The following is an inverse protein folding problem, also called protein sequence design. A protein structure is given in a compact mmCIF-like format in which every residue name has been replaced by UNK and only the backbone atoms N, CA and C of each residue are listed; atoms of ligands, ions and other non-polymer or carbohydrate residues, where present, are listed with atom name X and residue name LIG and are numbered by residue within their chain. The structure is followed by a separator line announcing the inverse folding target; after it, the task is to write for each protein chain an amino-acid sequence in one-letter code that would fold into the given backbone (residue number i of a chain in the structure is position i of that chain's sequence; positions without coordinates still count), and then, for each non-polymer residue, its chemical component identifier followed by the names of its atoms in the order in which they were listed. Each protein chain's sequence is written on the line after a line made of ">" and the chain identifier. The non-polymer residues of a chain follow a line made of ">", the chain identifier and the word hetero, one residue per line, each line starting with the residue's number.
data_IF_397024699516
#
_entry.id   IF_397024699516
#
_cell.length_a   1.000
_cell.length_b   1.000
_cell.length_c   1.000
_cell.angle_alpha   90.00
_cell.angle_beta   90.00
_cell.angle_gamma   90.00
#
_symmetry.space_group_name_H-M   'P 1'
#
loop_
_entity.id
_entity.type
_entity.pdbx_description
1 polymer ?
#
# COMPACT_ATOMS: atom_id res chain seq x y z
N UNK A 1 -26.63 -24.63 23.94
CA UNK A 1 -25.73 -25.00 22.80
C UNK A 1 -24.64 -24.23 22.25
N UNK A 2 -25.14 -22.89 21.94
CA UNK A 2 -24.24 -21.71 21.09
C UNK A 2 -22.49 -21.92 22.52
N UNK A 3 -22.96 -21.63 23.44
CA UNK A 3 -21.57 -21.51 24.53
C UNK A 3 -20.20 -22.43 24.23
N UNK A 4 -20.92 -23.59 23.98
CA UNK A 4 -20.11 -25.29 23.81
C UNK A 4 -19.52 -24.88 22.24
N UNK A 5 -20.09 -24.86 21.15
CA UNK A 5 -20.17 -24.31 19.59
C UNK A 5 -18.68 -23.31 20.20
N UNK A 6 -18.86 -22.46 20.11
CA UNK A 6 -17.76 -21.03 20.61
C UNK A 6 -16.48 -21.63 20.71
N UNK A 7 -16.75 -22.71 22.38
CA UNK A 7 -15.31 -22.83 22.86
C UNK A 7 -14.83 -23.82 22.34
N UNK A 8 -15.61 -24.97 21.69
CA UNK A 8 -14.97 -25.79 20.55
C UNK A 8 -14.39 -25.03 19.35
N UNK A 9 -14.73 -24.37 18.90
CA UNK A 9 -13.91 -23.31 17.97
C UNK A 9 -12.81 -22.72 18.28
N UNK A 10 -13.03 -21.95 19.51
CA UNK A 10 -11.68 -21.46 20.13
C UNK A 10 -10.64 -22.56 20.86
N UNK A 11 -11.02 -23.61 21.53
CA UNK A 11 -9.95 -24.68 21.39
C UNK A 11 -9.36 -25.54 20.36
N UNK A 12 -10.18 -24.87 19.16
CA UNK A 12 -9.49 -25.24 17.34
C UNK A 12 -8.49 -24.59 17.14
N UNK A 13 -8.83 -22.89 17.46
CA UNK A 13 -7.76 -22.12 17.19
C UNK A 13 -6.58 -22.33 18.27
N UNK A 14 -6.86 -21.98 19.57
CA UNK A 14 -5.53 -22.77 20.36
C UNK A 14 -4.64 -23.77 20.25
N UNK A 15 -5.09 -25.15 19.19
CA UNK A 15 -4.71 -26.14 19.70
C UNK A 15 -3.97 -26.06 18.26
N UNK A 16 -4.08 -25.24 17.24
CA UNK A 16 -3.53 -25.35 15.73
C UNK A 16 -2.00 -24.68 15.88
N UNK A 17 -1.69 -24.15 17.08
CA UNK A 17 -0.44 -23.72 17.27
C UNK A 17 0.60 -24.37 17.47
N UNK A 18 1.94 -25.01 16.86
CA UNK A 18 2.87 -25.63 16.82
C UNK A 18 2.71 -25.38 18.47
N UNK A 19 3.05 -25.91 19.35
CA UNK A 19 3.46 -26.58 20.68
C UNK A 19 4.68 -26.79 20.60
N UNK A 20 5.55 -25.77 20.75
CA UNK A 20 7.24 -26.52 20.78
C UNK A 20 7.24 -26.38 22.42
N UNK A 21 7.10 -28.48 22.38
CA UNK A 21 7.34 -28.99 23.59
C UNK A 21 8.94 -29.49 23.67
N UNK A 22 9.80 -28.43 24.41
CA UNK A 22 10.76 -28.29 24.92
C UNK A 22 10.94 -30.04 25.55
N UNK A 23 11.20 -30.95 24.69
CA UNK A 23 11.91 -32.06 25.62
C UNK A 23 13.05 -31.57 26.23
N UNK A 24 13.13 -31.91 27.55
CA UNK A 24 14.81 -31.91 28.07
C UNK A 24 15.05 -33.12 28.48
N UNK A 25 15.62 -33.72 27.54
CA UNK A 25 16.85 -35.45 28.25
C UNK A 25 17.26 -35.50 26.93
N UNK A 26 18.69 -35.02 26.35
CA UNK A 26 19.26 -35.86 26.04
C UNK A 26 20.63 -35.08 26.40
N UNK A 27 21.56 -36.02 27.15
CA UNK A 27 23.06 -35.16 27.59
C UNK A 27 23.71 -34.61 26.50
N UNK A 28 24.14 -33.80 26.91
CA UNK A 28 25.51 -32.99 25.99
C UNK A 28 26.67 -33.32 25.71
N UNK A 29 27.50 -33.19 24.63
CA UNK A 29 29.00 -32.67 24.76
C UNK A 29 28.95 -31.61 24.60
N UNK A 30 30.35 -31.45 25.11
CA UNK A 30 30.61 -29.76 25.24
C UNK A 30 30.84 -28.93 23.82
N UNK A 31 30.94 -27.71 24.54
CA UNK A 31 31.95 -26.41 24.05
C UNK A 31 31.69 -25.66 22.91
N UNK A 32 31.98 -24.41 23.22
CA UNK A 32 32.10 -23.17 23.28
C UNK A 32 31.50 -22.05 22.22
N UNK A 33 31.35 -20.91 23.25
CA UNK A 33 31.20 -19.73 22.93
C UNK A 33 30.97 -19.09 21.27
N UNK A 34 29.59 -18.53 21.11
CA UNK A 34 29.17 -16.89 20.69
C UNK A 34 28.31 -16.17 21.87
N UNK A 35 28.20 -15.68 22.44
CA UNK A 35 27.59 -14.23 22.72
C UNK A 35 27.42 -13.92 21.79
N UNK A 36 25.54 -13.40 22.15
CA UNK A 36 24.82 -12.56 21.73
C UNK A 36 23.20 -12.75 21.51
N UNK A 37 22.98 -11.99 22.47
CA UNK A 37 21.24 -11.40 22.33
C UNK A 37 20.11 -12.61 23.06
N UNK A 38 20.44 -12.70 24.72
CA UNK A 38 19.42 -12.77 25.72
C UNK A 38 18.58 -11.36 25.87
N UNK A 39 17.24 -11.59 24.95
CA UNK A 39 16.45 -11.13 25.33
C UNK A 39 15.72 -11.46 26.59
N UNK A 40 16.11 -10.84 27.58
CA UNK A 40 15.28 -11.20 28.95
C UNK A 40 13.80 -10.91 28.92
N UNK A 41 13.07 -12.02 29.21
CA UNK A 41 11.77 -12.04 29.35
C UNK A 41 11.09 -11.33 30.68
N UNK A 42 9.99 -10.48 30.26
CA UNK A 42 9.83 -9.82 31.69
C UNK A 42 9.24 -11.07 32.53
N UNK A 43 9.40 -10.34 33.79
CA UNK A 43 8.86 -11.33 34.76
C UNK A 43 7.10 -11.42 34.62
N UNK A 44 6.73 -10.11 33.86
CA UNK A 44 5.15 -10.93 33.74
C UNK A 44 4.88 -11.84 32.62
N UNK A 45 5.91 -11.89 31.71
CA UNK A 45 5.59 -13.08 30.66
C UNK A 45 6.28 -13.85 31.06
N UNK A 46 6.88 -14.46 31.90
CA UNK A 46 6.90 -16.13 32.40
C UNK A 46 5.90 -15.99 33.16
N UNK A 47 5.11 -15.24 34.26
CA UNK A 47 4.18 -15.37 34.88
C UNK A 47 2.56 -16.04 34.11
N UNK A 48 2.77 -14.95 32.66
CA UNK A 48 2.02 -15.34 31.71
C UNK A 48 1.85 -16.69 31.38
N UNK A 49 3.11 -17.21 30.55
CA UNK A 49 3.26 -18.51 29.99
C UNK A 49 3.07 -19.62 30.83
N UNK A 50 2.87 -19.24 32.27
CA UNK A 50 2.84 -20.47 33.58
C UNK A 50 1.67 -20.58 33.34
N UNK A 51 0.82 -19.47 33.49
CA UNK A 51 -0.68 -19.29 33.59
C UNK A 51 -1.31 -20.12 32.50
N UNK A 52 -0.98 -20.15 31.07
CA UNK A 52 -1.21 -20.65 30.38
C UNK A 52 -1.20 -22.10 30.18
N UNK A 53 0.00 -22.67 30.37
CA UNK A 53 0.53 -23.95 30.67
C UNK A 53 -0.19 -25.06 32.06
N UNK A 54 -0.82 -23.73 32.90
CA UNK A 54 -1.58 -24.74 33.44
C UNK A 54 -3.04 -24.48 33.44
N UNK A 55 -3.55 -23.80 32.61
CA UNK A 55 -4.50 -23.64 31.68
C UNK A 55 -4.75 -24.85 30.81
N UNK A 56 -4.07 -25.03 30.08
CA UNK A 56 -4.17 -26.29 29.41
C UNK A 56 -3.56 -27.57 29.36
N UNK A 57 -3.12 -28.17 31.55
CA UNK A 57 -3.15 -29.13 31.83
C UNK A 57 -4.51 -29.12 32.54
N UNK A 58 -5.55 -28.52 32.67
CA UNK A 58 -6.34 -28.04 33.32
C UNK A 58 -7.39 -28.78 32.53
N UNK A 59 -7.59 -28.08 30.57
CA UNK A 59 -7.97 -27.92 30.20
C UNK A 59 -8.04 -29.65 29.83
N UNK A 60 -7.07 -30.64 29.31
CA UNK A 60 -6.34 -31.91 29.18
C UNK A 60 -7.26 -33.21 30.14
N UNK A 61 -7.08 -32.65 31.53
CA UNK A 61 -7.41 -33.26 32.68
C UNK A 61 -9.16 -33.50 32.46
N UNK A 62 -9.71 -32.48 32.45
CA UNK A 62 -10.96 -32.60 31.91
C UNK A 62 -11.67 -32.84 30.84
N UNK A 63 -10.59 -33.43 29.65
CA UNK A 63 -11.33 -33.94 28.26
C UNK A 63 -11.07 -35.18 28.90
N UNK A 64 -9.79 -35.83 29.59
CA UNK A 64 -9.82 -37.11 30.02
C UNK A 64 -10.45 -37.98 30.91
N UNK A 65 -10.98 -36.84 32.04
CA UNK A 65 -11.99 -37.19 32.59
C UNK A 65 -13.71 -37.30 31.86
N UNK A 66 -13.82 -36.51 31.00
CA UNK A 66 -15.13 -36.74 30.02
C UNK A 66 -15.02 -38.32 29.27
N UNK A 67 -13.74 -38.45 28.76
CA UNK A 67 -13.39 -39.44 28.01
C UNK A 67 -13.74 -40.63 28.89
N UNK A 68 -13.26 -40.65 29.79
CA UNK A 68 -13.32 -41.95 30.88
C UNK A 68 -14.61 -41.97 31.40
N UNK A 69 -15.35 -40.96 32.06
CA UNK A 69 -16.81 -41.18 31.80
C UNK A 69 -17.80 -42.01 31.01
N UNK A 70 -17.66 -41.50 29.51
CA UNK A 70 -18.40 -41.44 28.43
C UNK A 70 -18.06 -43.04 28.09
N UNK A 71 -16.70 -43.23 27.86
CA UNK A 71 -16.55 -44.85 28.01
C UNK A 71 -17.20 -45.98 29.01
N UNK A 72 -17.20 -45.18 30.33
CA UNK A 72 -17.60 -46.20 31.58
C UNK A 72 -19.18 -46.49 31.28
N UNK A 73 -19.83 -45.01 30.78
CA UNK A 73 -20.94 -45.44 30.48
C UNK A 73 -21.80 -46.10 29.71
N UNK A 74 -20.98 -46.26 28.37
CA UNK A 74 -21.14 -47.03 26.87
C UNK A 74 -20.56 -48.19 27.53
N UNK A 75 -19.92 -48.80 28.28
CA UNK A 75 -19.10 -50.56 28.55
C UNK A 75 -20.55 -50.95 29.59
N UNK A 76 -21.19 -49.68 30.23
CA UNK A 76 -21.79 -50.63 31.12
C UNK A 76 -23.23 -50.67 30.64
N UNK A 77 -23.68 -49.73 29.67
CA UNK A 77 -24.99 -50.18 28.43
C UNK A 77 -24.37 -51.16 28.02
N UNK A 78 -23.43 -51.20 27.05
CA UNK A 78 -23.28 -52.64 26.08
C UNK A 78 -23.17 -53.94 26.99
N UNK A 79 -23.10 -54.07 28.36
CA UNK A 79 -22.82 -55.25 28.97
C UNK A 79 -23.78 -55.97 29.22
N UNK A 80 -24.71 -55.35 28.63
CA UNK A 80 -26.81 -55.84 28.42
C UNK A 80 -26.88 -56.13 27.37
N UNK A 81 -26.18 -56.36 26.14
CA UNK A 81 -25.93 -56.82 24.81
C UNK A 81 -25.08 -57.54 24.44
N UNK A 82 -24.37 -58.78 24.61
CA UNK A 82 -23.31 -59.15 24.57
C UNK A 82 -22.96 -59.34 22.94
N UNK A 83 -23.76 -59.17 21.82
CA UNK A 83 -22.89 -59.18 20.52
C UNK A 83 -21.89 -57.64 20.88
N UNK A 84 -22.90 -56.38 21.15
CA UNK A 84 -22.02 -55.17 21.28
C UNK A 84 -21.10 -55.08 22.05
N UNK A 85 -20.93 -55.60 23.12
CA UNK A 85 -19.92 -55.81 24.30
C UNK A 85 -18.62 -56.50 23.35
N UNK A 86 -18.93 -57.35 23.09
CA UNK A 86 -17.87 -58.55 21.49
C UNK A 86 -16.92 -57.60 20.53
N UNK A 87 -18.54 -56.51 19.75
CA UNK A 87 -17.80 -55.74 19.27
C UNK A 87 -17.34 -54.77 19.74
N UNK A 88 -17.66 -53.78 21.29
CA UNK A 88 -16.75 -52.66 21.68
C UNK A 88 -15.38 -53.21 22.37
N UNK A 89 -15.29 -54.43 22.56
CA UNK A 89 -14.15 -54.82 23.24
C UNK A 89 -12.97 -55.84 22.08
N UNK A 90 -13.39 -55.96 21.18
CA UNK A 90 -12.44 -56.56 20.25
C UNK A 90 -11.55 -55.70 19.61
N UNK A 91 -10.36 -56.14 19.28
CA UNK A 91 -9.37 -55.23 18.62
C UNK A 91 -8.86 -56.14 17.35
N UNK A 92 -8.30 -55.35 16.58
CA UNK A 92 -7.64 -55.77 15.35
C UNK A 92 -6.85 -54.57 15.05
N UNK A 93 -5.39 -55.15 15.02
CA UNK A 93 -4.48 -54.31 14.77
C UNK A 93 -4.19 -53.21 15.51
N UNK A 94 -4.15 -53.84 16.66
CA UNK A 94 -4.10 -52.64 17.72
C UNK A 94 -5.11 -51.48 18.51
N UNK A 95 -6.41 -51.78 17.20
CA UNK A 95 -7.73 -50.77 17.79
C UNK A 95 -8.54 -51.92 17.70
N UNK A 96 -9.62 -51.00 18.55
CA UNK A 96 -11.32 -51.25 18.76
C UNK A 96 -12.07 -51.55 17.86
N UNK A 97 -12.75 -52.10 17.60
CA UNK A 97 -13.91 -52.17 16.35
C UNK A 97 -14.38 -50.75 16.33
N UNK A 98 -14.82 -50.41 17.65
CA UNK A 98 -15.77 -49.05 17.76
C UNK A 98 -14.97 -47.73 17.38
N UNK A 99 -13.49 -48.08 17.34
CA UNK A 99 -13.00 -46.83 17.19
C UNK A 99 -13.10 -47.20 15.32
N UNK A 100 -12.99 -48.21 14.72
CA UNK A 100 -13.18 -48.31 13.29
C UNK A 100 -14.30 -47.71 12.13
N UNK A 101 -15.40 -47.71 13.28
CA UNK A 101 -16.72 -47.61 13.33
C UNK A 101 -17.01 -45.93 13.26
N UNK A 102 -16.23 -45.01 14.12
CA UNK A 102 -16.17 -44.09 14.32
C UNK A 102 -15.82 -43.18 13.11
N UNK A 103 -14.20 -44.20 12.96
CA UNK A 103 -13.94 -43.38 12.07
C UNK A 103 -14.80 -43.17 10.48
N UNK A 104 -15.47 -44.42 10.51
CA UNK A 104 -16.38 -44.93 8.65
C UNK A 104 -17.48 -43.28 9.25
N UNK A 105 -18.09 -43.77 10.60
CA UNK A 105 -19.16 -42.27 10.67
C UNK A 105 -19.28 -40.76 10.26
N UNK A 106 -17.43 -40.30 11.34
CA UNK A 106 -17.30 -39.19 10.94
C UNK A 106 -16.78 -39.08 9.64
N UNK A 107 -16.04 -39.68 8.45
CA UNK A 107 -15.77 -39.92 7.23
C UNK A 107 -17.51 -39.85 6.88
N UNK A 108 -18.09 -40.44 6.75
CA UNK A 108 -19.77 -40.49 6.62
C UNK A 108 -20.43 -39.41 6.33
N UNK A 109 -20.23 -38.52 7.56
CA UNK A 109 -21.21 -37.38 7.79
C UNK A 109 -20.35 -36.29 7.14
N UNK A 110 -18.84 -36.22 7.60
CA UNK A 110 -17.93 -35.07 6.45
C UNK A 110 -18.20 -35.69 5.10
N UNK A 111 -18.47 -36.77 4.43
CA UNK A 111 -18.48 -36.72 2.72
C UNK A 111 -20.51 -36.45 2.47
N UNK A 112 -21.06 -36.32 3.28
CA UNK A 112 -22.45 -35.85 3.42
C UNK A 112 -22.35 -34.75 3.38
N UNK A 113 -22.01 -33.74 4.49
CA UNK A 113 -21.35 -32.35 4.67
C UNK A 113 -20.82 -31.67 3.16
N UNK A 114 -19.85 -32.16 2.73
CA UNK A 114 -19.16 -31.86 1.35
C UNK A 114 -20.11 -31.88 0.86
N UNK A 115 -20.81 -33.19 0.02
CA UNK A 115 -21.82 -33.26 -0.76
C UNK A 115 -22.82 -32.85 -0.85
N UNK A 116 -23.56 -32.37 -0.07
CA UNK A 116 -25.13 -32.40 0.30
C UNK A 116 -24.97 -30.57 0.27
N UNK A 117 -24.28 -30.20 1.56
CA UNK A 117 -24.64 -28.98 1.91
C UNK A 117 -23.57 -27.96 1.46
N UNK A 118 -22.35 -28.12 1.81
CA UNK A 118 -21.65 -27.50 0.68
C UNK A 118 -21.73 -27.46 -0.91
N UNK A 119 -21.68 -28.32 -2.05
CA UNK A 119 -21.64 -28.28 -2.81
C UNK A 119 -23.22 -27.60 -3.12
N UNK A 120 -24.58 -27.60 -2.60
CA UNK A 120 -25.53 -27.17 -3.15
C UNK A 120 -25.55 -25.61 -2.13
N UNK A 121 -25.00 -25.24 -1.33
CA UNK A 121 -24.78 -23.77 -0.79
C UNK A 121 -23.72 -23.30 -1.89
N UNK A 122 -22.67 -23.70 -2.36
CA UNK A 122 -21.88 -22.66 -3.39
C UNK A 122 -22.99 -22.39 -4.68
N UNK A 123 -23.36 -23.81 -5.24
CA UNK A 123 -24.44 -23.85 -6.25
C UNK A 123 -25.51 -22.67 -5.60
N UNK A 124 -26.10 -22.74 -4.68
CA UNK A 124 -26.88 -21.88 -4.60
C UNK A 124 -26.88 -19.96 -4.69
N UNK A 125 -25.47 -20.05 -4.03
CA UNK A 125 -24.71 -18.82 -4.08
C UNK A 125 -24.13 -17.89 -5.13
N UNK A 126 -23.61 -18.90 -5.95
CA UNK A 126 -23.56 -18.73 -7.46
C UNK A 126 -24.64 -18.46 -8.25
N UNK A 127 -25.88 -19.09 -7.90
CA UNK A 127 -26.92 -18.41 -8.80
C UNK A 127 -28.00 -17.48 -8.43
N UNK A 128 -27.77 -17.25 -7.03
CA UNK A 128 -28.19 -15.96 -7.08
C UNK A 128 -27.31 -14.61 -7.22
N UNK A 129 -26.22 -14.89 -7.50
CA UNK A 129 -25.31 -13.88 -7.99
C UNK A 129 -25.64 -13.75 -9.26
N UNK A 130 -25.44 -14.60 -10.39
CA UNK A 130 -25.85 -14.50 -11.60
C UNK A 130 -27.12 -14.05 -11.71
N UNK A 131 -28.44 -13.72 -11.14
CA UNK A 131 -29.52 -13.28 -11.40
C UNK A 131 -29.30 -11.81 -11.64
N UNK A 132 -28.51 -11.01 -10.90
CA UNK A 132 -28.28 -9.56 -10.79
C UNK A 132 -27.33 -9.10 -11.90
N UNK A 133 -27.14 -9.64 -12.57
CA UNK A 133 -25.91 -8.51 -13.55
C UNK A 133 -25.42 -9.95 -14.55
N UNK A 134 -25.72 -9.47 -16.17
CA UNK A 134 -25.60 -10.50 -17.06
C UNK A 134 -23.87 -10.72 -17.71
N UNK A 135 -22.89 -10.14 -16.54
CA UNK A 135 -21.47 -10.39 -16.27
C UNK A 135 -21.35 -11.56 -15.30
N UNK A 136 -20.44 -12.49 -15.56
CA UNK A 136 -20.09 -13.58 -14.52
C UNK A 136 -19.26 -12.70 -13.39
N UNK A 137 -20.33 -12.54 -12.26
CA UNK A 137 -19.66 -11.71 -11.04
C UNK A 137 -18.75 -12.18 -10.73
N UNK A 138 -17.89 -12.09 -9.38
CA UNK A 138 -16.65 -11.93 -9.03
C UNK A 138 -16.91 -12.92 -8.43
N UNK A 139 -18.38 -12.68 -7.22
CA UNK A 139 -19.00 -14.12 -6.60
C UNK A 139 -19.00 -15.33 -7.14
N UNK A 140 -20.03 -15.13 -8.00
CA UNK A 140 -20.54 -16.33 -9.16
C UNK A 140 -18.66 -17.27 -8.99
N UNK A 141 -17.83 -16.58 -9.36
CA UNK A 141 -16.47 -17.65 -9.96
C UNK A 141 -15.98 -18.19 -9.11
N UNK A 142 -16.19 -17.02 -8.25
CA UNK A 142 -15.13 -17.14 -6.69
C UNK A 142 -15.76 -18.51 -5.87
N UNK A 143 -16.93 -18.37 -5.68
CA UNK A 143 -18.01 -19.69 -5.24
C UNK A 143 -17.72 -20.65 -6.30
N UNK A 144 -17.66 -20.76 -7.22
CA UNK A 144 -17.91 -21.94 -8.14
C UNK A 144 -15.99 -22.50 -8.07
N UNK A 145 -14.90 -21.66 -8.12
CA UNK A 145 -13.42 -22.27 -8.01
C UNK A 145 -13.22 -22.98 -6.40
N UNK A 146 -13.66 -21.63 -5.49
CA UNK A 146 -13.45 -22.20 -3.72
C UNK A 146 -14.15 -23.69 -3.54
N UNK A 147 -15.51 -23.89 -4.40
CA UNK A 147 -15.56 -25.24 -3.86
C UNK A 147 -14.89 -26.38 -3.94
N UNK A 148 -14.29 -26.71 -4.67
CA UNK A 148 -12.99 -27.85 -4.69
C UNK A 148 -11.81 -27.59 -3.33
N UNK A 149 -11.18 -26.38 -3.48
CA UNK A 149 -10.05 -26.76 -2.47
C UNK A 149 -11.22 -26.54 -0.21
N UNK A 150 -11.85 -26.10 -0.57
CA UNK A 150 -13.21 -25.95 0.86
C UNK A 150 -13.57 -27.26 1.56
N UNK A 151 -14.13 -28.21 0.52
CA UNK A 151 -14.12 -29.29 -0.08
C UNK A 151 -13.36 -30.10 0.49
N UNK A 152 -11.74 -29.74 0.11
CA UNK A 152 -10.67 -30.75 0.75
C UNK A 152 -10.33 -30.60 2.25
N UNK A 153 -10.89 -28.89 2.43
CA UNK A 153 -10.03 -28.64 3.77
C UNK A 153 -11.32 -29.48 4.73
N UNK A 154 -12.52 -29.00 4.55
CA UNK A 154 -13.37 -29.57 4.92
C UNK A 154 -13.19 -31.45 5.59
N UNK A 155 -12.89 -32.29 4.67
CA UNK A 155 -12.47 -33.68 4.65
C UNK A 155 -11.07 -33.83 5.53
N UNK A 156 -10.20 -33.11 5.42
CA UNK A 156 -9.14 -32.77 6.12
C UNK A 156 -9.46 -32.39 7.36
N UNK A 157 -10.53 -31.65 7.67
CA UNK A 157 -10.92 -31.57 9.07
C UNK A 157 -11.71 -32.61 9.74
N UNK A 158 -12.39 -33.36 9.62
CA UNK A 158 -13.06 -34.66 9.36
C UNK A 158 -12.24 -35.93 9.91
N UNK A 159 -11.18 -35.95 9.15
CA UNK A 159 -10.16 -36.76 9.44
C UNK A 159 -8.94 -36.59 10.81
N UNK A 160 -8.87 -35.58 10.90
CA UNK A 160 -8.53 -34.26 11.90
C UNK A 160 -9.33 -34.57 13.66
N UNK A 161 -10.66 -34.41 13.58
CA UNK A 161 -11.62 -35.26 14.21
C UNK A 161 -11.18 -36.50 14.58
N UNK A 162 -11.66 -37.36 13.68
CA UNK A 162 -11.28 -38.62 13.46
C UNK A 162 -10.06 -39.44 14.26
N UNK A 163 -9.18 -38.66 13.94
CA UNK A 163 -7.85 -39.75 14.58
C UNK A 163 -7.82 -38.72 15.71
N UNK A 164 -8.18 -37.84 16.36
CA UNK A 164 -7.77 -36.75 17.49
C UNK A 164 -8.59 -37.86 18.81
N UNK A 165 -9.86 -38.01 18.06
CA UNK A 165 -10.56 -39.48 19.22
C UNK A 165 -9.97 -40.63 19.16
N UNK A 166 -9.53 -41.10 18.48
CA UNK A 166 -9.34 -42.36 18.59
C UNK A 166 -7.56 -42.82 18.78
N UNK A 167 -6.45 -42.42 18.47
CA UNK A 167 -5.02 -42.22 18.57
C UNK A 167 -4.74 -42.38 20.17
N UNK A 168 -4.76 -43.21 21.06
CA UNK A 168 -4.19 -43.23 22.20
C UNK A 168 -2.64 -43.01 22.34
N UNK A 169 -1.98 -43.81 21.51
CA UNK A 169 -0.75 -43.98 21.41
C UNK A 169 0.37 -42.75 21.07
N UNK A 170 1.15 -42.43 21.59
CA UNK A 170 2.04 -41.32 21.50
C UNK A 170 2.70 -41.28 20.26
N UNK A 171 3.45 -42.49 19.61
CA UNK A 171 4.14 -42.41 18.61
C UNK A 171 3.43 -42.39 17.25
N UNK A 172 2.23 -43.25 16.88
CA UNK A 172 1.12 -43.09 16.05
C UNK A 172 0.83 -41.67 15.62
N UNK A 173 0.35 -41.13 16.80
CA UNK A 173 0.10 -39.31 16.95
C UNK A 173 0.79 -38.58 16.12
N UNK A 174 2.18 -39.15 15.95
CA UNK A 174 2.80 -38.17 15.46
C UNK A 174 2.91 -37.88 14.32
N UNK A 175 3.38 -39.13 14.16
CA UNK A 175 3.11 -39.19 12.01
C UNK A 175 1.51 -39.23 11.82
N UNK A 176 0.47 -39.14 12.33
CA UNK A 176 -0.63 -39.20 11.97
C UNK A 176 -0.69 -37.49 12.08
N UNK A 177 -0.43 -36.47 13.23
CA UNK A 177 -0.24 -35.02 13.01
C UNK A 177 0.10 -34.54 12.13
N UNK A 178 1.44 -35.26 11.76
CA UNK A 178 2.26 -34.28 10.64
C UNK A 178 1.91 -34.99 9.37
N UNK A 179 1.22 -35.79 9.17
CA UNK A 179 0.43 -36.17 7.75
C UNK A 179 -0.88 -35.21 7.73
N UNK A 180 -1.65 -34.93 8.53
CA UNK A 180 -2.52 -34.16 8.39
C UNK A 180 -2.40 -32.70 8.44
N UNK A 181 -1.05 -32.04 9.16
CA UNK A 181 -0.98 -30.73 9.42
C UNK A 181 -0.58 -30.60 7.64
N UNK A 182 0.43 -31.38 7.18
CA UNK A 182 0.39 -31.70 5.83
C UNK A 182 -0.92 -31.19 4.80
N UNK A 183 -1.13 -31.73 4.89
CA UNK A 183 -3.26 -32.00 4.11
C UNK A 183 -3.48 -30.40 4.44
N UNK A 184 -3.74 -29.72 5.83
CA UNK A 184 -4.35 -29.00 6.34
C UNK A 184 -3.28 -27.35 5.56
N UNK A 185 -2.45 -27.46 5.94
CA UNK A 185 -1.29 -26.24 4.99
C UNK A 185 -1.56 -26.33 3.66
N UNK A 186 -1.81 -27.62 3.04
CA UNK A 186 -2.01 -27.32 1.21
C UNK A 186 -3.34 -27.13 0.95
N UNK A 187 -4.16 -27.54 1.61
CA UNK A 187 -5.50 -26.79 1.71
C UNK A 187 -6.10 -25.88 2.10
N UNK A 188 -4.78 -25.10 2.86
CA UNK A 188 -5.16 -23.54 3.19
C UNK A 188 -4.49 -22.83 1.61
N UNK A 189 -3.31 -22.89 1.74
CA UNK A 189 -2.16 -22.09 0.23
C UNK A 189 -3.35 -22.95 -1.16
N UNK A 190 -3.80 -24.00 -1.19
CA UNK A 190 -4.81 -24.08 -2.20
C UNK A 190 -5.92 -23.03 -2.98
N UNK A 191 -6.47 -22.79 -0.91
CA UNK A 191 -7.62 -21.89 -1.22
C UNK A 191 -6.58 -19.99 -1.51
N UNK A 192 -5.65 -20.19 -1.44
CA UNK A 192 -5.21 -19.15 -1.46
C UNK A 192 -4.78 -18.81 -3.05
N UNK A 193 -4.20 -19.82 -3.50
CA UNK A 193 -3.98 -19.98 -5.07
C UNK A 193 -5.29 -19.48 -5.53
N UNK A 194 -6.54 -20.09 -5.16
CA UNK A 194 -7.75 -19.80 -5.86
C UNK A 194 -8.25 -18.49 -5.90
N UNK A 195 -8.01 -18.17 -4.42
CA UNK A 195 -8.02 -16.60 -4.24
C UNK A 195 -7.60 -15.64 -4.94
N UNK A 196 -6.46 -15.41 -4.93
CA UNK A 196 -5.34 -14.50 -6.09
C UNK A 196 -5.41 -15.18 -7.15
N UNK A 197 -5.88 -16.39 -8.12
CA UNK A 197 -6.45 -16.68 -9.08
C UNK A 197 -7.68 -15.86 -9.71
N UNK A 198 -8.80 -16.15 -8.95
CA UNK A 198 -9.47 -15.09 -9.15
C UNK A 198 -9.61 -13.12 -9.28
N UNK A 199 -8.77 -12.79 -8.18
CA UNK A 199 -9.06 -11.94 -8.69
C UNK A 199 -7.73 -11.34 -9.22
N UNK A 200 -6.84 -11.96 -9.64
CA UNK A 200 -6.14 -11.63 -10.82
C UNK A 200 -6.81 -11.66 -12.13
N UNK A 201 -7.89 -12.24 -12.67
CA UNK A 201 -8.48 -13.12 -13.58
C UNK A 201 -9.54 -11.56 -13.99
N UNK A 202 -10.36 -11.16 -12.45
CA UNK A 202 -10.95 -10.17 -12.81
C UNK A 202 -10.60 -9.14 -13.25
N UNK A 203 -9.46 -8.84 -12.48
CA UNK A 203 -8.45 -7.33 -12.71
C UNK A 203 -8.33 -7.58 -14.22
N UNK A 204 -7.48 -8.71 -14.25
CA UNK A 204 -7.17 -9.02 -15.99
C UNK A 204 -8.83 -8.52 -17.21
N UNK A 205 -9.34 -8.80 -16.94
CA UNK A 205 -10.89 -8.69 -17.35
C UNK A 205 -11.28 -7.04 -17.88
N UNK A 206 -11.60 -6.57 -16.95
CA UNK A 206 -11.29 -5.71 -16.64
C UNK A 206 -10.40 -4.39 -17.81
N UNK A 207 -9.08 -4.81 -17.42
CA UNK A 207 -8.21 -4.34 -18.40
C UNK A 207 -7.91 -4.34 -20.08
N UNK A 208 -8.79 -5.84 -20.33
CA UNK A 208 -8.43 -6.30 -21.50
C UNK A 208 -9.08 -5.32 -22.68
N UNK A 209 -10.56 -4.73 -22.27
CA UNK A 209 -10.66 -3.92 -23.05
C UNK A 209 -10.12 -2.34 -22.84
N UNK A 210 -9.28 -1.85 -22.10
CA UNK A 210 -8.80 -0.48 -21.74
C UNK A 210 -7.49 -0.72 -22.60
N UNK A 211 -6.64 -1.66 -22.69
CA UNK A 211 -5.64 -1.89 -23.15
C UNK A 211 -4.56 -3.69 -22.85
N UNK A 212 -3.65 -3.28 -24.14
CA UNK A 212 -3.20 -4.85 -24.43
C UNK A 212 -2.05 -4.91 -23.47
N UNK A 213 -0.91 -3.91 -23.41
CA UNK A 213 -0.15 -3.88 -22.35
C UNK A 213 -0.42 -4.39 -20.62
N UNK A 214 -1.87 -3.34 -20.71
CA UNK A 214 -2.14 -3.48 -18.85
C UNK A 214 -2.41 -4.95 -18.65
N UNK A 215 -3.05 -5.57 -19.76
CA UNK A 215 -3.55 -6.95 -19.62
C UNK A 215 -2.42 -8.14 -19.37
N UNK A 216 -1.17 -7.93 -20.48
CA UNK A 216 -0.16 -8.66 -19.90
C UNK A 216 0.44 -8.38 -19.15
N UNK A 217 0.70 -7.52 -18.27
CA UNK A 217 1.22 -7.07 -17.00
C UNK A 217 0.54 -7.46 -15.77
N UNK A 218 -1.04 -7.64 -15.85
CA UNK A 218 -1.97 -8.54 -15.03
C UNK A 218 -1.88 -9.78 -15.06
N UNK A 219 -1.48 -10.35 -16.39
CA UNK A 219 -1.25 -12.10 -16.35
C UNK A 219 0.28 -12.28 -16.13
N UNK A 220 1.28 -11.35 -16.12
CA UNK A 220 2.70 -11.73 -15.65
C UNK A 220 2.63 -11.84 -14.26
N UNK A 221 2.20 -10.47 -13.80
CA UNK A 221 1.86 -10.30 -12.12
C UNK A 221 0.81 -11.71 -11.55
N UNK A 222 0.04 -12.05 -11.96
CA UNK A 222 -1.10 -13.63 -11.92
C UNK A 222 0.49 -14.96 -11.92
N UNK A 223 1.63 -15.16 -12.61
CA UNK A 223 1.92 -16.16 -12.90
C UNK A 223 3.12 -15.63 -11.49
N UNK A 224 3.65 -14.84 -11.11
CA UNK A 224 4.61 -14.48 -10.39
C UNK A 224 4.50 -14.90 -9.02
N UNK A 225 2.60 -14.08 -8.64
CA UNK A 225 2.04 -14.06 -7.57
C UNK A 225 1.74 -15.86 -7.26
N UNK A 226 1.64 -16.60 -8.45
CA UNK A 226 0.99 -18.36 -8.21
C UNK A 226 2.58 -18.72 -7.56
N UNK A 227 3.70 -18.23 -8.52
CA UNK A 227 5.52 -18.74 -7.74
C UNK A 227 5.67 -18.42 -6.68
N UNK A 228 5.14 -17.57 -5.97
CA UNK A 228 5.60 -17.04 -4.21
C UNK A 228 4.58 -17.64 -3.62
N UNK A 229 3.36 -18.04 -4.25
CA UNK A 229 2.78 -18.83 -2.92
C UNK A 229 3.03 -20.54 -2.93
N UNK A 230 3.59 -20.82 -4.31
CA UNK A 230 3.77 -22.28 -4.31
C UNK A 230 4.96 -22.39 -3.46
N UNK A 231 5.85 -21.67 -3.61
CA UNK A 231 7.06 -21.70 -3.13
C UNK A 231 6.92 -21.64 -1.47
N UNK A 232 6.02 -20.70 -1.00
CA UNK A 232 5.84 -20.26 0.71
C UNK A 232 4.92 -21.70 0.97
N UNK A 233 4.00 -22.11 0.17
CA UNK A 233 3.71 -23.27 0.21
C UNK A 233 4.40 -24.91 1.01
N UNK A 234 5.63 -25.23 -0.42
CA UNK A 234 6.30 -25.85 -0.36
C UNK A 234 7.21 -25.72 1.35
N UNK A 235 7.43 -24.13 1.02
CA UNK A 235 8.62 -24.45 2.40
C UNK A 235 7.57 -24.82 4.06
N UNK A 236 6.11 -24.37 4.04
CA UNK A 236 5.46 -24.50 5.27
C UNK A 236 5.11 -26.06 5.26
N UNK A 237 5.03 -26.72 3.87
CA UNK A 237 5.23 -28.18 3.99
C UNK A 237 6.14 -29.27 4.69
N UNK A 238 7.25 -28.73 4.00
CA UNK A 238 8.87 -28.89 4.45
C UNK A 238 8.95 -29.06 5.83
N UNK A 239 8.42 -27.71 6.49
CA UNK A 239 8.80 -27.28 8.16
C UNK A 239 7.70 -28.01 8.92
N UNK A 240 6.77 -28.68 8.18
CA UNK A 240 5.75 -29.65 8.67
C UNK A 240 6.67 -31.30 8.99
N UNK A 241 7.12 -31.39 8.05
CA UNK A 241 7.62 -32.90 8.09
C UNK A 241 8.79 -32.85 8.70
N UNK A 242 9.32 -31.85 9.14
CA UNK A 242 10.75 -31.85 10.09
C UNK A 242 11.88 -31.46 9.47
N UNK A 243 11.53 -31.05 8.18
CA UNK A 243 12.79 -30.32 7.70
C UNK A 243 13.09 -29.30 8.14
N UNK A 244 14.51 -29.19 7.88
CA UNK A 244 15.96 -27.37 8.69
C UNK A 244 15.09 -26.45 7.59
N UNK A 245 13.95 -25.85 7.63
CA UNK A 245 14.26 -24.91 6.23
C UNK A 245 14.76 -23.77 6.47
N UNK A 246 15.37 -23.09 7.65
CA UNK A 246 16.37 -22.22 7.90
C UNK A 246 17.47 -21.52 6.91
N UNK A 247 18.19 -22.57 6.27
CA UNK A 247 18.47 -22.07 5.68
C UNK A 247 17.90 -21.60 4.20
N UNK A 248 16.99 -22.70 3.76
CA UNK A 248 16.13 -22.32 2.39
C UNK A 248 16.07 -20.78 3.10
N UNK A 249 15.70 -20.33 3.96
CA UNK A 249 14.72 -18.96 4.23
C UNK A 249 15.41 -18.15 4.10
N UNK A 250 16.65 -18.15 5.27
CA UNK A 250 18.07 -17.88 5.11
C UNK A 250 18.16 -16.71 3.28
N UNK A 251 18.29 -17.83 2.85
CA UNK A 251 18.78 -17.76 1.54
C UNK A 251 17.55 -16.80 0.24
N UNK A 252 16.34 -17.38 0.76
CA UNK A 252 15.06 -16.36 -0.05
C UNK A 252 15.51 -14.77 0.12
N UNK A 253 15.43 -15.21 1.52
CA UNK A 253 15.38 -13.55 2.50
C UNK A 253 16.81 -12.73 1.69
N UNK A 254 17.99 -12.95 1.64
CA UNK A 254 19.22 -12.70 1.26
C UNK A 254 18.59 -12.21 -0.61
N UNK A 255 17.81 -12.97 -1.42
CA UNK A 255 17.41 -12.86 -2.63
C UNK A 255 16.31 -11.50 -2.50
N UNK A 256 15.49 -12.21 -1.54
CA UNK A 256 14.25 -10.89 -1.25
C UNK A 256 14.84 -9.73 -1.07
N UNK A 257 16.07 -9.36 -0.31
CA UNK A 257 16.63 -8.09 0.05
C UNK A 257 16.91 -7.41 -1.48
N UNK A 258 17.96 -8.29 -2.22
CA UNK A 258 18.23 -8.32 -3.66
C UNK A 258 17.37 -7.18 -4.31
N UNK A 259 16.34 -8.26 -4.61
CA UNK A 259 15.02 -7.99 -5.43
C UNK A 259 14.57 -6.47 -4.85
N UNK A 260 14.52 -6.41 -3.65
CA UNK A 260 13.82 -5.20 -2.75
C UNK A 260 14.53 -3.99 -3.19
N UNK A 261 15.96 -3.99 -3.23
CA UNK A 261 16.76 -2.90 -3.84
C UNK A 261 16.84 -2.78 -5.03
N UNK A 262 16.58 -3.99 -5.95
CA UNK A 262 16.63 -3.70 -7.76
C UNK A 262 15.17 -2.83 -7.74
N UNK A 263 14.09 -3.04 -6.89
CA UNK A 263 12.88 -2.56 -6.93
C UNK A 263 12.58 -1.25 -6.64
N UNK A 264 13.79 -0.58 -5.72
CA UNK A 264 13.54 0.77 -4.68
C UNK A 264 12.82 1.83 -5.46
N UNK A 265 13.41 2.46 -6.52
CA UNK A 265 13.57 3.25 -7.51
C UNK A 265 11.79 2.93 -7.91
N UNK A 266 11.09 1.68 -8.58
CA UNK A 266 9.94 1.75 -9.14
C UNK A 266 8.38 1.71 -7.64
N UNK A 267 9.36 1.27 -6.46
CA UNK A 267 8.42 1.11 -5.28
C UNK A 267 7.97 2.93 -4.97
N UNK A 268 9.19 3.69 -4.94
CA UNK A 268 9.39 4.91 -4.74
C UNK A 268 8.48 5.91 -5.86
N UNK A 269 8.41 5.91 -6.73
CA UNK A 269 7.53 6.09 -7.60
C UNK A 269 5.89 5.75 -7.73
N UNK A 270 5.67 4.56 -7.21
CA UNK A 270 4.46 4.42 -6.58
C UNK A 270 3.83 5.14 -5.51
N UNK A 271 4.72 5.21 -4.20
CA UNK A 271 4.28 5.99 -3.21
C UNK A 271 4.43 7.25 -3.44
N UNK A 272 4.76 7.80 -3.99
CA UNK A 272 5.00 9.52 -4.71
C UNK A 272 4.01 9.61 -5.49
N UNK A 273 3.17 8.80 -6.26
CA UNK A 273 1.69 8.72 -7.27
C UNK A 273 0.85 9.19 -5.87
N UNK A 274 0.74 8.47 -5.09
CA UNK A 274 -0.26 8.01 -4.22
C UNK A 274 -0.19 9.74 -2.87
N UNK A 275 1.16 9.89 -2.98
CA UNK A 275 1.13 11.32 -2.04
C UNK A 275 0.61 12.20 -2.82
N UNK A 276 0.93 12.10 -4.27
CA UNK A 276 -0.04 13.16 -5.27
C UNK A 276 -1.21 12.93 -4.88
N UNK A 277 -1.92 12.28 -5.03
CA UNK A 277 -3.59 11.83 -5.70
C UNK A 277 -3.78 12.43 -3.98
N UNK A 278 -3.46 11.96 -2.85
CA UNK A 278 -3.91 11.86 -1.68
C UNK A 278 -3.61 13.37 -1.50
N UNK A 279 -2.53 14.27 -1.33
CA UNK A 279 -2.21 15.63 -0.83
C UNK A 279 -2.92 16.88 -2.16
N UNK A 280 -3.22 16.14 -3.23
CA UNK A 280 -3.22 17.33 -4.11
C UNK A 280 -2.93 18.29 -4.20
N UNK A 281 -1.44 18.65 -4.40
CA UNK A 281 -0.46 19.91 -4.77
C UNK A 281 -0.86 20.66 -6.29
N UNK A 282 -1.20 19.33 -6.97
CA UNK A 282 -2.05 19.75 -8.31
C UNK A 282 -3.02 18.69 -8.80
N UNK A 283 -3.56 19.41 -9.22
CA UNK A 283 -4.71 18.18 -10.45
C UNK A 283 -3.83 17.88 -12.17
N UNK A 284 -4.72 17.30 -12.81
CA UNK A 284 -4.79 17.54 -14.40
C UNK A 284 -5.23 18.57 -14.71
N UNK A 285 -4.17 19.39 -15.75
CA UNK A 285 -5.27 20.72 -15.75
C UNK A 285 -4.36 21.87 -15.60
N UNK A 286 -3.67 22.12 -13.99
CA UNK A 286 -3.30 22.76 -13.40
C UNK A 286 -1.89 23.32 -14.27
N UNK A 287 -1.59 24.26 -14.42
CA UNK A 287 -0.08 25.05 -14.74
C UNK A 287 0.52 25.26 -13.48
N UNK A 288 1.58 24.49 -13.93
CA UNK A 288 2.48 24.11 -12.52
C UNK A 288 4.13 24.72 -12.92
N UNK A 289 5.20 24.63 -12.31
CA UNK A 289 6.43 24.89 -12.18
C UNK A 289 7.07 23.47 -11.15
N UNK A 290 8.07 22.66 -11.95
CA UNK A 290 8.90 22.00 -11.08
C UNK A 290 10.07 21.43 -11.87
N UNK A 291 11.06 21.93 -10.75
CA UNK A 291 12.36 22.14 -11.28
C UNK A 291 12.53 23.36 -12.70
N UNK A 292 12.84 22.89 -13.68
CA UNK A 292 13.39 23.82 -14.67
C UNK A 292 12.23 23.94 -15.36
N UNK A 293 11.06 22.74 -15.42
CA UNK A 293 9.68 22.84 -16.25
C UNK A 293 8.57 23.29 -15.64
N UNK A 294 8.14 23.96 -16.68
CA UNK A 294 6.75 24.81 -16.63
C UNK A 294 5.96 24.46 -17.51
N UNK A 295 4.86 24.25 -16.91
CA UNK A 295 3.60 23.88 -18.51
C UNK A 295 2.19 23.25 -17.48
N UNK A 296 1.39 22.61 -18.64
CA UNK A 296 0.09 22.13 -17.72
C UNK A 296 0.35 20.92 -17.35
N UNK A 297 -0.03 19.99 -16.50
CA UNK A 297 -0.37 19.14 -16.02
C UNK A 297 -0.88 18.27 -16.84
N UNK A 298 -0.96 17.16 -17.90
CA UNK A 298 -1.37 16.66 -18.66
C UNK A 298 -2.08 15.15 -18.04
N UNK A 299 -1.06 14.64 -17.49
CA UNK A 299 -1.57 12.98 -16.77
C UNK A 299 -0.99 12.98 -15.64
N UNK A 300 -1.48 12.03 -14.54
CA UNK A 300 -0.46 11.75 -13.81
C UNK A 300 -0.59 10.37 -13.55
N UNK A 301 0.01 9.36 -13.74
CA UNK A 301 -0.10 8.27 -14.12
C UNK A 301 0.82 7.67 -12.27
N UNK A 302 1.07 6.03 -12.72
CA UNK A 302 1.27 5.52 -11.88
C UNK A 302 2.93 5.38 -11.27
N UNK A 303 3.91 5.64 -12.32
CA UNK A 303 4.85 6.48 -11.71
C UNK A 303 5.60 7.55 -11.99
N UNK A 304 5.25 8.06 -13.37
CA UNK A 304 5.49 9.61 -13.64
C UNK A 304 4.34 10.32 -14.19
N UNK A 305 4.42 11.48 -14.04
CA UNK A 305 3.57 12.82 -14.28
C UNK A 305 4.36 13.65 -15.59
N UNK A 306 2.99 13.14 -16.38
CA UNK A 306 3.41 14.68 -18.10
C UNK A 306 2.78 15.52 -17.57
N UNK A 307 3.94 16.58 -18.16
CA UNK A 307 4.19 18.10 -18.54
C UNK A 307 3.58 18.06 -19.61
N UNK A 308 2.80 19.08 -20.09
CA UNK A 308 2.73 19.53 -21.32
C UNK A 308 3.27 21.47 -21.10
N UNK A 309 4.45 21.81 -21.91
CA UNK A 309 5.17 22.69 -21.93
C UNK A 309 4.67 23.64 -22.78
N UNK A 310 4.81 25.24 -22.54
CA UNK A 310 4.80 25.89 -23.39
C UNK A 310 4.69 26.08 -24.69
N UNK A 311 6.26 25.36 -25.00
CA UNK A 311 6.87 25.02 -25.99
C UNK A 311 5.82 23.81 -27.10
N UNK A 312 5.01 23.22 -25.98
CA UNK A 312 4.32 21.91 -26.82
C UNK A 312 4.89 20.71 -26.59
N UNK A 313 6.43 20.83 -25.70
CA UNK A 313 6.98 20.05 -25.59
C UNK A 313 6.20 19.23 -24.47
N UNK A 314 6.32 17.49 -24.21
CA UNK A 314 6.17 16.91 -23.58
C UNK A 314 7.18 16.16 -22.37
N UNK A 315 7.26 16.47 -21.25
CA UNK A 315 7.94 16.56 -20.10
C UNK A 315 7.17 15.06 -19.22
N UNK A 316 8.13 13.88 -19.17
CA UNK A 316 7.98 13.28 -17.98
C UNK A 316 8.68 13.19 -17.21
N UNK A 317 8.61 13.39 -15.94
CA UNK A 317 8.97 13.76 -14.22
C UNK A 317 8.69 12.35 -13.75
N UNK A 318 9.61 11.58 -13.22
CA UNK A 318 8.94 10.51 -12.11
C UNK A 318 8.31 11.07 -10.46
N UNK A 319 6.96 10.47 -10.10
CA UNK A 319 6.57 10.81 -9.29
C UNK A 319 7.44 10.78 -7.81
N UNK A 320 8.06 10.10 -7.82
CA UNK A 320 9.01 10.60 -6.49
C UNK A 320 9.68 11.48 -6.47
N UNK A 321 10.03 11.90 -7.51
CA UNK A 321 10.63 13.35 -7.57
C UNK A 321 9.75 14.36 -7.36
N UNK A 322 8.82 14.87 -8.14
CA UNK A 322 7.80 15.86 -7.38
C UNK A 322 7.18 15.71 -6.19
N UNK A 323 7.14 14.39 -5.66
CA UNK A 323 6.63 14.29 -4.78
C UNK A 323 7.31 14.82 -3.45
N UNK A 324 8.67 15.31 -3.53
CA UNK A 324 9.69 15.36 -2.73
C UNK A 324 10.29 17.20 -3.04
N UNK A 325 10.14 17.60 -4.29
CA UNK A 325 10.29 18.58 -4.60
C UNK A 325 9.38 19.53 -4.29
N UNK A 326 9.62 21.28 -4.28
CA UNK A 326 8.81 22.23 -4.01
C UNK A 326 7.95 22.37 -5.22
N UNK A 327 7.01 22.43 -5.39
CA UNK A 327 6.01 23.03 -7.04
C UNK A 327 5.19 24.15 -6.76
N UNK A 328 5.58 24.88 -7.62
CA UNK A 328 4.77 26.04 -7.87
C UNK A 328 3.63 25.65 -8.60
N UNK A 329 2.25 25.64 -8.03
CA UNK A 329 1.22 26.05 -8.59
C UNK A 329 0.45 27.25 -9.07
N UNK A 330 0.69 27.57 -10.22
CA UNK A 330 0.11 28.89 -10.97
C UNK A 330 -1.39 28.99 -11.27
N UNK A 331 -1.88 27.56 -10.97
CA UNK A 331 -3.70 27.63 -11.34
C UNK A 331 -4.30 28.26 -9.60
N UNK A 332 -3.86 27.64 -8.71
CA UNK A 332 -3.70 28.41 -7.17
C UNK A 332 -3.58 29.29 -7.34
N UNK A 333 -2.63 30.46 -7.67
CA UNK A 333 -2.32 31.11 -7.18
C UNK A 333 -3.56 32.08 -6.67
N UNK A 334 -3.85 33.08 -5.75
CA UNK A 334 -4.65 34.16 -5.94
C UNK A 334 -4.61 35.44 -6.40
N UNK A 335 -3.46 36.10 -7.36
CA UNK A 335 -3.40 37.06 -7.55
C UNK A 335 -2.11 37.24 -8.52
N UNK A 336 -1.88 37.96 -9.37
CA UNK A 336 -0.71 37.97 -9.80
C UNK A 336 0.25 39.00 -9.56
N UNK A 337 1.28 39.17 -9.50
CA UNK A 337 2.05 40.08 -8.17
C UNK A 337 3.17 40.26 -9.89
N UNK A 338 3.27 42.05 -9.96
CA UNK A 338 3.99 42.48 -10.42
C UNK A 338 4.75 43.20 -10.26
N UNK A 339 6.40 43.38 -10.60
CA UNK A 339 7.23 44.30 -9.93
C UNK A 339 7.91 44.75 -11.14
N UNK A 340 7.94 46.40 -11.18
CA UNK A 340 8.41 46.78 -11.75
C UNK A 340 9.71 47.71 -10.93
N UNK A 341 11.12 47.92 -11.96
CA UNK A 341 11.77 48.90 -11.71
C UNK A 341 12.26 49.70 -12.63
N UNK A 342 11.56 51.06 -12.65
CA UNK A 342 11.76 51.88 -13.54
C UNK A 342 13.02 53.14 -13.03
N UNK A 343 13.80 53.19 -13.97
CA UNK A 343 15.17 54.29 -13.54
C UNK A 343 14.88 55.68 -14.64
N UNK A 344 14.71 56.58 -13.64
CA UNK A 344 14.72 57.87 -13.98
C UNK A 344 15.68 58.79 -14.21
N UNK A 345 15.93 59.37 -14.91
CA UNK A 345 17.19 60.17 -14.99
C UNK A 345 17.99 60.86 -13.92
N UNK A 346 18.97 61.19 -13.50
CA UNK A 346 19.66 61.82 -12.22
C UNK A 346 19.17 63.40 -12.51
N UNK A 347 18.84 63.80 -13.52
CA UNK A 347 18.15 65.48 -13.82
C UNK A 347 16.95 65.69 -13.02
N UNK A 348 16.42 64.80 -12.31
CA UNK A 348 15.24 64.86 -11.46
C UNK A 348 15.39 65.48 -10.09
N UNK A 349 14.64 65.66 -9.38
CA UNK A 349 14.51 66.78 -8.55
C UNK A 349 13.75 66.14 -7.43
N UNK A 350 14.26 65.92 -6.27
CA UNK A 350 13.54 65.28 -5.03
C UNK A 350 12.17 66.17 -5.05
N UNK A 351 11.89 66.89 -5.29
CA UNK A 351 10.05 67.50 -5.50
C UNK A 351 9.49 66.99 -6.36
N UNK A 352 10.06 66.35 -7.51
CA UNK A 352 9.54 65.89 -8.98
C UNK A 352 9.25 64.57 -8.71
N UNK A 353 10.19 63.99 -7.86
CA UNK A 353 10.07 62.84 -7.38
C UNK A 353 8.54 62.72 -6.35
N UNK A 354 9.04 63.12 -5.19
CA UNK A 354 7.84 63.20 -4.35
C UNK A 354 6.14 63.44 -4.67
N UNK A 355 6.67 64.04 -5.59
CA UNK A 355 4.83 64.24 -6.82
C UNK A 355 4.91 63.28 -7.18
N UNK A 356 5.52 63.00 -7.98
CA UNK A 356 4.99 61.83 -9.35
C UNK A 356 4.75 60.35 -8.50
N UNK A 357 5.26 60.04 -7.34
CA UNK A 357 4.90 58.60 -6.69
C UNK A 357 3.60 58.48 -6.53
N UNK A 358 2.97 59.57 -5.62
CA UNK A 358 1.73 59.30 -5.58
C UNK A 358 0.21 59.17 -6.56
N UNK A 359 0.97 60.00 -8.02
CA UNK A 359 -0.01 60.33 -8.95
C UNK A 359 0.13 58.76 -9.63
N UNK A 360 1.95 58.18 -9.72
CA UNK A 360 1.66 56.75 -10.14
C UNK A 360 1.07 55.66 -9.83
N UNK A 361 0.78 55.88 -8.04
CA UNK A 361 0.09 55.13 -7.25
C UNK A 361 -1.18 55.31 -7.76
N UNK A 362 -1.88 56.45 -8.20
CA UNK A 362 -3.50 56.73 -8.36
C UNK A 362 -3.96 56.30 -9.76
N UNK A 363 -3.04 56.57 -10.56
CA UNK A 363 -3.21 55.77 -11.91
C UNK A 363 -3.41 54.10 -11.67
N UNK A 364 -2.15 53.95 -11.46
CA UNK A 364 -2.61 52.36 -11.66
C UNK A 364 -3.69 51.59 -10.55
N UNK A 365 -4.88 52.73 -9.64
CA UNK A 365 -5.95 52.08 -9.40
C UNK A 365 -7.23 52.29 -10.50
N UNK A 366 -7.14 53.30 -11.64
CA UNK A 366 -7.85 53.60 -12.21
C UNK A 366 -8.00 52.31 -12.67
N UNK A 367 -6.65 51.64 -13.72
CA UNK A 367 -6.65 50.21 -14.37
C UNK A 367 -7.86 49.44 -14.08
N UNK A 368 -8.04 48.56 -15.07
CA UNK A 368 -9.55 48.10 -15.04
C UNK A 368 -8.14 46.66 -14.78
N UNK A 369 -8.72 45.47 -13.83
CA UNK A 369 -8.35 44.25 -13.40
C UNK A 369 -6.98 44.67 -12.55
N UNK A 370 -6.86 46.16 -12.04
CA UNK A 370 -5.06 45.95 -10.87
C UNK A 370 -6.19 46.26 -9.68
N UNK A 371 -5.34 45.32 -8.76
CA UNK A 371 -5.92 45.57 -7.59
C UNK A 371 -5.82 47.44 -6.76
N UNK A 372 -6.91 47.82 -6.25
CA UNK A 372 -7.13 49.23 -5.89
C UNK A 372 -6.27 49.51 -4.53
N UNK A 373 -6.01 48.69 -3.63
CA UNK A 373 -5.57 48.51 -2.24
C UNK A 373 -4.22 48.20 -2.28
N UNK A 374 -3.70 47.54 -3.05
CA UNK A 374 -2.23 46.87 -2.70
C UNK A 374 -1.11 47.33 -3.71
N UNK A 375 -1.46 48.42 -4.46
CA UNK A 375 -0.03 49.08 -4.95
C UNK A 375 0.77 49.88 -3.86
N UNK A 376 1.97 49.91 -4.43
CA UNK A 376 2.94 50.40 -3.92
C UNK A 376 3.61 51.41 -4.95
N UNK A 377 4.41 52.27 -4.74
CA UNK A 377 4.95 52.95 -5.65
C UNK A 377 6.10 53.73 -4.56
N UNK A 378 7.37 53.74 -4.49
CA UNK A 378 8.37 54.10 -3.64
C UNK A 378 9.62 53.92 -4.44
N UNK A 379 10.41 54.88 -4.50
CA UNK A 379 11.77 55.41 -4.69
C UNK A 379 12.85 54.49 -3.77
N UNK A 380 13.41 53.87 -4.77
CA UNK A 380 14.14 52.06 -3.94
C UNK A 380 15.37 52.95 -3.68
N UNK A 381 16.37 53.25 -4.78
CA UNK A 381 17.67 53.12 -4.80
C UNK A 381 18.26 53.77 -6.15
N UNK A 382 19.46 54.23 -5.61
CA UNK A 382 20.58 54.81 -6.90
C UNK A 382 20.91 53.99 -7.31
N UNK A 383 20.69 53.75 -8.95
CA UNK A 383 21.56 53.12 -9.39
C UNK A 383 22.81 53.51 -10.63
N UNK A 384 23.57 52.71 -10.72
CA UNK A 384 24.43 53.05 -11.66
C UNK A 384 24.20 54.59 -12.66
N UNK A 385 23.11 54.20 -13.27
CA UNK A 385 22.93 55.44 -14.55
C UNK A 385 21.48 56.09 -14.25
N UNK A 386 20.73 55.68 -13.35
CA UNK A 386 19.44 55.79 -12.71
C UNK A 386 19.00 56.03 -11.68
N UNK A 387 17.85 56.89 -11.03
CA UNK A 387 16.77 56.56 -10.01
C UNK A 387 16.26 56.10 -10.14
N UNK A 388 15.97 54.80 -8.95
CA UNK A 388 15.09 53.55 -9.40
C UNK A 388 14.07 53.87 -8.87
N UNK A 389 12.65 53.83 -9.02
CA UNK A 389 11.14 53.40 -8.53
C UNK A 389 10.96 52.30 -8.75
N UNK A 390 10.33 51.82 -7.55
CA UNK A 390 9.70 50.17 -7.38
C UNK A 390 8.64 50.80 -7.78
N UNK A 391 7.76 49.78 -8.39
CA UNK A 391 6.45 49.49 -8.87
C UNK A 391 6.21 48.41 -8.24
N UNK A 392 5.11 48.25 -7.32
CA UNK A 392 4.53 46.63 -6.92
C UNK A 392 2.87 46.65 -7.23
N UNK A 393 2.30 45.94 -8.00
CA UNK A 393 0.81 45.93 -7.87
C UNK A 393 0.48 44.41 -8.39
N UNK A 394 -0.71 44.66 -8.09
CA UNK A 394 -1.45 43.11 -8.42
C UNK A 394 -2.58 42.94 -8.90
N UNK A 395 -2.91 41.88 -9.90
CA UNK A 395 -4.11 41.63 -10.56
C UNK A 395 -4.79 41.13 -10.29
N UNK A 396 -6.26 41.23 -10.33
CA UNK A 396 -7.42 40.45 -9.45
C UNK A 396 -7.77 39.28 -10.53
N UNK A 397 -7.67 39.41 -11.83
CA UNK A 397 -7.80 38.37 -12.96
C UNK A 397 -6.61 37.41 -12.81
N UNK A 398 -7.24 36.07 -12.76
CA UNK A 398 -5.77 35.39 -13.30
C UNK A 398 -5.70 35.06 -14.94
N UNK A 399 -6.68 35.22 -15.60
CA UNK A 399 -6.77 35.28 -16.75
C UNK A 399 -5.53 35.81 -17.73
N UNK A 400 -4.81 35.39 -18.09
CA UNK A 400 -3.46 35.36 -18.79
C UNK A 400 -3.67 37.01 -19.21
N UNK A 401 -4.93 36.82 -20.73
CA UNK A 401 -4.73 37.40 -21.18
C UNK A 401 -5.46 39.09 -20.91
N UNK A 402 -6.21 38.74 -19.77
CA UNK A 402 -6.79 40.29 -19.12
C UNK A 402 -5.44 40.44 -18.21
N UNK A 403 -4.63 39.81 -17.21
CA UNK A 403 -3.05 40.34 -17.10
C UNK A 403 -2.33 40.53 -18.16
N UNK A 404 -2.17 40.15 -19.48
CA UNK A 404 -1.51 40.90 -20.33
C UNK A 404 -2.07 42.43 -20.77
N UNK A 405 -3.31 42.84 -20.90
CA UNK A 405 -3.56 44.11 -21.12
C UNK A 405 -3.52 44.91 -19.85
N UNK A 406 -4.19 44.64 -18.55
CA UNK A 406 -3.89 45.00 -17.13
C UNK A 406 -2.27 45.67 -17.36
N UNK A 407 -1.34 44.75 -17.57
CA UNK A 407 0.25 45.25 -17.56
C UNK A 407 0.63 46.20 -19.13
N UNK A 408 -0.08 45.86 -19.87
CA UNK A 408 0.18 46.47 -20.89
C UNK A 408 0.02 48.33 -20.60
N UNK A 409 -1.88 48.44 -20.16
CA UNK A 409 -2.04 49.67 -19.83
C UNK A 409 -1.39 50.16 -18.90
N UNK A 410 -0.95 49.59 -17.20
CA UNK A 410 -0.26 50.15 -16.42
C UNK A 410 1.25 50.21 -16.90
N UNK A 411 1.79 49.76 -18.05
CA UNK A 411 3.19 50.54 -18.38
C UNK A 411 3.30 51.96 -19.31
N UNK A 412 2.02 51.60 -19.66
CA UNK A 412 1.63 52.95 -20.77
C UNK A 412 0.85 54.09 -19.70
N UNK A 413 0.46 53.93 -19.02
CA UNK A 413 -0.02 54.72 -17.98
C UNK A 413 1.18 55.54 -17.34
N UNK A 414 1.42 54.89 -16.83
CA UNK A 414 3.17 54.87 -16.18
C UNK A 414 4.67 56.12 -16.60
N UNK A 415 4.25 55.66 -17.73
CA UNK A 415 5.17 55.98 -19.07
C UNK A 415 4.50 57.73 -19.33
N UNK A 416 2.94 57.49 -19.71
CA UNK A 416 2.29 58.88 -19.69
C UNK A 416 2.66 60.11 -18.23
N UNK A 417 2.33 59.34 -17.38
CA UNK A 417 2.55 60.30 -15.93
C UNK A 417 4.27 60.29 -15.47
N UNK A 418 5.00 59.96 -16.04
CA UNK A 418 6.47 60.21 -16.16
C UNK A 418 6.46 61.63 -16.68
N UNK A 419 5.76 61.66 -18.07
CA UNK A 419 6.43 62.31 -19.10
C UNK A 419 5.74 63.96 -18.56
N UNK A 420 4.53 63.50 -18.31
CA UNK A 420 3.32 64.63 -18.13
C UNK A 420 4.35 65.31 -16.44
N UNK A 421 4.98 64.90 -15.74
CA UNK A 421 5.94 65.68 -14.50
C UNK A 421 7.32 66.03 -14.91
N UNK A 422 7.16 65.61 -16.13
CA UNK A 422 8.78 66.03 -16.89
C UNK A 422 10.09 65.45 -16.91
N UNK A 423 9.55 63.96 -16.08
CA UNK A 423 10.70 63.21 -15.74
C UNK A 423 11.19 62.08 -17.44
N UNK A 424 12.54 62.17 -17.79
CA UNK A 424 12.71 61.42 -18.61
C UNK A 424 13.17 59.61 -18.17
N UNK A 425 12.69 58.71 -18.77
CA UNK A 425 13.85 57.18 -18.58
C UNK A 425 15.22 57.49 -18.38
N UNK A 426 15.88 56.65 -17.90
CA UNK A 426 17.66 56.92 -17.64
C UNK A 426 17.68 55.61 -18.54
N UNK A 427 18.97 56.14 -19.92
CA UNK A 427 19.69 55.06 -20.31
C UNK A 427 20.75 54.60 -19.87
N UNK A 428 21.47 53.78 -20.34
CA UNK A 428 22.69 53.24 -19.88
C UNK A 428 23.75 54.36 -19.78
N UNK A 429 24.56 55.43 -19.06
CA UNK A 429 25.44 55.79 -19.66
C UNK A 429 26.55 55.86 -18.99
N UNK A 430 27.73 56.13 -19.63
CA UNK A 430 29.24 56.26 -19.42
C UNK A 430 29.51 57.57 -19.32
N UNK A 431 30.60 58.31 -18.55
CA UNK A 431 30.87 59.34 -18.31
C UNK A 431 32.34 59.03 -18.75
N UNK A 432 33.02 59.71 -20.08
CA UNK A 432 34.14 59.71 -20.17
C UNK A 432 35.04 60.86 -20.36
N UNK A 433 36.06 60.48 -19.92
CA UNK A 433 37.07 61.75 -19.35
C UNK A 433 37.88 61.79 -20.57
N UNK A 434 38.27 62.63 -21.14
CA UNK A 434 39.09 62.74 -22.19
C UNK A 434 40.41 63.66 -21.54
N UNK A 435 41.19 63.14 -21.46
CA UNK A 435 42.82 63.91 -21.13
C UNK A 435 43.43 64.59 -22.23
N UNK A 436 43.43 64.16 -23.88
CA UNK A 436 43.91 64.61 -24.31
C UNK A 436 43.03 64.05 -25.31
N UNK A 437 43.23 65.15 -27.10
CA UNK A 437 42.53 64.85 -28.14
C UNK A 437 44.29 64.63 -29.29
N UNK A 438 44.38 63.99 -30.07
CA UNK A 438 44.99 64.05 -31.09
C UNK A 438 44.91 65.05 -31.75
N UNK A 439 46.24 65.91 -31.84
CA UNK A 439 46.47 66.91 -32.31
C UNK A 439 45.93 66.65 -34.22
N UNK A 440 45.14 67.67 -34.72
CA UNK A 440 44.63 67.31 -36.14
C UNK A 440 46.42 68.06 -36.61
N UNK A 441 46.71 67.23 -37.45
CA UNK A 441 47.93 67.85 -38.58
C UNK A 441 46.84 68.32 -39.63
N UNK A 442 46.82 69.18 -39.79
CA UNK A 442 45.93 70.20 -40.62
C UNK A 442 47.17 69.80 -42.11
N UNK A 443 46.81 69.16 -42.61
CA UNK A 443 47.36 68.77 -44.18
C UNK A 443 47.08 70.38 -45.36
#
# INVERSE_FOLDING_TARGET
>A
MKKYILTLILSFFLFSLPTLAKDNNVPSPDVQTSEQSSQQLTPEDAEHQKLVAEKDKEGLKKAFKIKRYIRTKLLNYAKDHEWFYSFMTKKYYGFYSVQYAFIAITLLITFIFVKFILWRLFNFLSRITLKENSDESFLSLFFKKMQKPISLFSVVLGLYFSLVIIITEKHSLIIANRIIAVLFWASIFWCILVISDVCFMLASRKMRNKSSSAYSLMEFLRKVSKGVIIVIALLSILDNLGANVNAIMASLGIGGMALAFASQDTIANFFGSVSIIIDRPFNVGDWIKAQSFEGNVELIGFRSTRIRTFDKTLVTIPNSILAKESIENFTRMQRRRIVQLIGITYDATPEQIEKVLPELRKVLTTIENISKSDSRVDFWDFGASSLDIRIIYYTTSLDYDKFLKAKREANLAIMRTLYANGLSFAFPSTSVYVESLPKTENK
#
